data_IF_608925431598
#
_entry.id   IF_608925431598
#
_cell.length_a   1.000
_cell.length_b   1.000
_cell.length_c   1.000
_cell.angle_alpha   90.00
_cell.angle_beta   90.00
_cell.angle_gamma   90.00
#
_symmetry.space_group_name_H-M   'P 1'
#
loop_
_entity.id
_entity.type
_entity.pdbx_description
1 polymer ?
#
# COMPACT_ATOMS: atom_id res chain seq x y z
N UNK A 1 -3.58 41.47 23.24
CA UNK A 1 -2.56 40.81 23.86
C UNK A 1 -2.38 39.14 23.42
N UNK A 2 -1.88 38.50 21.89
CA UNK A 2 -1.85 36.97 21.51
C UNK A 2 -1.06 36.92 20.26
N UNK A 3 0.51 37.05 20.48
CA UNK A 3 1.23 37.18 19.51
C UNK A 3 1.83 35.29 18.92
N UNK A 4 1.50 35.05 17.46
CA UNK A 4 1.00 33.91 17.18
C UNK A 4 1.09 33.74 15.71
N UNK A 5 1.53 35.19 14.99
CA UNK A 5 1.64 35.22 13.80
C UNK A 5 2.66 34.59 12.94
N UNK A 6 2.44 33.42 12.46
CA UNK A 6 3.03 32.83 11.20
C UNK A 6 4.94 33.37 11.70
N UNK A 7 5.84 32.93 12.31
CA UNK A 7 7.18 32.91 11.69
C UNK A 7 7.60 32.14 11.02
N UNK A 8 7.41 31.12 10.05
CA UNK A 8 7.72 30.43 8.65
C UNK A 8 7.95 31.18 7.56
N UNK A 9 7.69 32.31 7.17
CA UNK A 9 8.25 32.66 6.17
C UNK A 9 9.13 33.53 6.02
N UNK A 10 10.29 33.83 7.01
CA UNK A 10 11.60 34.48 6.52
C UNK A 10 12.76 33.53 6.31
N UNK A 11 12.21 32.44 6.92
CA UNK A 11 13.62 31.04 7.04
C UNK A 11 13.31 30.28 5.42
N UNK A 12 12.09 30.03 4.92
CA UNK A 12 11.90 29.70 3.77
C UNK A 12 12.33 30.44 2.56
N UNK A 13 12.30 31.99 2.75
CA UNK A 13 13.15 32.53 1.90
C UNK A 13 14.13 32.82 1.27
N UNK A 14 15.27 32.69 2.76
CA UNK A 14 15.87 33.09 3.12
C UNK A 14 16.99 31.57 2.04
N UNK A 15 16.46 30.62 2.32
CA UNK A 15 16.86 29.21 1.48
C UNK A 15 16.08 29.24 -0.21
N UNK A 16 14.99 29.74 -0.13
CA UNK A 16 15.13 30.37 -1.71
C UNK A 16 15.76 30.57 -2.35
N UNK A 17 16.24 31.92 -1.68
CA UNK A 17 17.40 32.45 -2.15
C UNK A 17 18.56 31.90 -2.32
N UNK A 18 19.23 31.38 -1.13
CA UNK A 18 20.17 30.55 -1.34
C UNK A 18 20.14 29.38 -2.49
N UNK A 19 19.12 28.82 -2.99
CA UNK A 19 18.62 27.95 -3.81
C UNK A 19 18.72 28.63 -5.36
N UNK A 20 18.39 30.23 -5.65
CA UNK A 20 18.68 30.99 -6.46
C UNK A 20 20.03 30.96 -6.97
N UNK A 21 20.69 31.27 -6.10
CA UNK A 21 22.09 31.99 -6.83
C UNK A 21 23.41 30.63 -6.51
N UNK A 22 22.53 29.43 -6.42
CA UNK A 22 23.82 28.30 -6.18
C UNK A 22 23.83 27.16 -7.57
N UNK A 23 25.17 26.96 -8.05
CA UNK A 23 25.34 26.79 -9.42
C UNK A 23 24.63 25.32 -9.61
N UNK A 24 23.46 25.67 -11.05
CA UNK A 24 22.66 24.65 -10.82
C UNK A 24 22.97 22.77 -10.72
N UNK A 25 24.33 22.31 -10.61
CA UNK A 25 24.37 21.24 -10.55
C UNK A 25 24.25 20.88 -8.72
N UNK A 26 24.15 21.84 -7.76
CA UNK A 26 24.35 22.30 -6.48
C UNK A 26 22.60 21.71 -6.11
N UNK A 27 22.07 22.24 -6.70
CA UNK A 27 20.53 22.52 -6.62
C UNK A 27 19.93 20.96 -7.19
N UNK A 28 20.54 20.48 -8.55
CA UNK A 28 20.35 19.53 -8.81
C UNK A 28 20.29 18.29 -7.86
N UNK A 29 21.51 18.46 -7.31
CA UNK A 29 21.80 17.40 -6.46
C UNK A 29 21.27 17.61 -4.73
N UNK A 30 21.09 18.68 -4.56
CA UNK A 30 19.86 18.96 -3.49
C UNK A 30 18.26 18.46 -3.60
N UNK A 31 17.79 18.59 -5.05
CA UNK A 31 16.33 18.24 -5.30
C UNK A 31 16.52 16.47 -5.39
N UNK A 32 18.01 15.69 -5.59
CA UNK A 32 17.68 14.28 -5.66
C UNK A 32 17.36 13.56 -3.95
N UNK A 33 18.06 14.43 -3.08
CA UNK A 33 17.25 14.13 -1.90
C UNK A 33 16.07 14.42 -0.78
N UNK A 34 14.97 14.43 -1.85
CA UNK A 34 13.62 14.74 -1.55
C UNK A 34 13.21 13.72 -0.56
N UNK A 35 12.72 13.35 -0.10
CA UNK A 35 11.89 12.49 0.96
C UNK A 35 10.88 11.65 0.21
N UNK A 36 11.50 10.61 -0.06
CA UNK A 36 10.92 9.36 -0.86
C UNK A 36 10.02 8.83 -0.22
N UNK A 37 8.45 9.15 -0.55
CA UNK A 37 7.08 8.79 0.02
C UNK A 37 6.91 7.53 -1.24
N UNK A 38 6.16 6.86 -0.92
CA UNK A 38 5.35 5.86 -1.67
C UNK A 38 4.05 6.57 -1.98
N UNK A 39 3.33 6.32 -3.27
CA UNK A 39 2.02 6.75 -3.42
C UNK A 39 0.62 6.18 -2.17
N UNK A 40 0.96 4.90 -2.13
CA UNK A 40 0.31 4.15 -1.23
C UNK A 40 0.87 4.61 -0.16
N UNK A 41 0.17 5.19 0.86
CA UNK A 41 -0.41 6.12 1.96
C UNK A 41 -1.44 5.47 2.75
N UNK A 42 -1.77 4.46 3.05
CA UNK A 42 -2.78 3.28 4.00
C UNK A 42 -3.77 4.73 4.59
N UNK A 43 -4.96 3.98 4.68
CA UNK A 43 -5.91 5.15 5.63
C UNK A 43 -5.05 5.90 6.94
N UNK A 44 -5.75 7.25 6.78
CA UNK A 44 -5.27 7.97 7.81
C UNK A 44 -5.73 7.88 9.29
N UNK A 45 -7.01 6.76 9.21
CA UNK A 45 -7.71 7.00 10.28
C UNK A 45 -6.83 5.94 11.39
N UNK A 46 -6.91 6.07 12.71
CA UNK A 46 -6.52 5.69 13.85
C UNK A 46 -7.52 4.08 14.15
N UNK A 47 -8.07 3.81 13.51
CA UNK A 47 -9.36 2.79 13.57
C UNK A 47 -9.12 1.38 12.01
N UNK A 48 -7.72 1.14 12.36
CA UNK A 48 -7.56 0.18 11.29
C UNK A 48 -8.59 -1.28 12.09
N UNK A 49 -9.57 -1.71 11.17
CA UNK A 49 -9.66 -2.82 11.53
C UNK A 49 -9.70 -4.02 10.66
N UNK A 50 -9.01 -5.16 11.17
CA UNK A 50 -8.69 -5.86 9.82
C UNK A 50 -9.78 -7.10 9.62
N UNK A 51 -10.01 -7.29 10.73
CA UNK A 51 -11.19 -7.98 10.81
C UNK A 51 -12.32 -7.52 9.93
N UNK A 52 -12.79 -6.42 9.92
CA UNK A 52 -13.72 -6.19 9.04
C UNK A 52 -13.38 -6.10 7.49
N UNK A 53 -11.80 -5.57 7.26
CA UNK A 53 -11.69 -6.00 5.45
C UNK A 53 -11.68 -7.71 5.38
N UNK A 54 -11.31 -8.07 6.26
CA UNK A 54 -11.71 -9.62 6.44
C UNK A 54 -12.57 -10.14 5.85
N UNK A 55 -13.55 -9.85 6.46
CA UNK A 55 -15.21 -9.66 6.04
C UNK A 55 -15.61 -9.12 4.63
N UNK A 56 -14.95 -8.43 4.58
CA UNK A 56 -15.24 -7.57 3.37
C UNK A 56 -14.57 -8.29 1.74
N UNK A 57 -13.56 -8.83 2.16
CA UNK A 57 -13.04 -9.54 1.12
C UNK A 57 -13.38 -11.02 0.87
N UNK A 58 -14.29 -12.07 2.27
CA UNK A 58 -14.89 -13.01 2.23
C UNK A 58 -16.19 -12.90 1.27
N UNK A 59 -17.27 -11.79 1.95
CA UNK A 59 -18.16 -11.63 1.20
C UNK A 59 -17.89 -11.47 -0.48
N UNK A 60 -16.77 -9.89 -1.08
CA UNK A 60 -16.10 -9.99 -2.39
C UNK A 60 -15.72 -11.19 -3.09
N UNK A 61 -15.26 -12.42 -2.14
CA UNK A 61 -15.48 -13.46 -2.67
C UNK A 61 -16.01 -14.68 -3.41
N UNK A 62 -17.41 -14.33 -2.54
CA UNK A 62 -18.56 -15.20 -2.23
C UNK A 62 -19.40 -14.23 -3.62
N UNK A 63 -19.59 -13.43 -3.22
CA UNK A 63 -20.71 -12.54 -4.43
C UNK A 63 -20.93 -12.86 -6.13
N UNK A 64 -20.49 -13.72 -6.32
CA UNK A 64 -19.93 -14.03 -7.86
C UNK A 64 -19.38 -12.62 -9.04
N UNK A 65 -18.49 -13.69 -10.32
CA UNK A 65 -17.47 -12.71 -10.66
C UNK A 65 -17.70 -11.33 -11.11
N UNK A 66 -18.58 -10.28 -11.20
CA UNK A 66 -18.05 -9.14 -11.90
C UNK A 66 -18.21 -8.27 -10.28
N UNK A 67 -18.55 -8.19 -9.32
CA UNK A 67 -19.25 -7.55 -8.14
C UNK A 67 -17.43 -7.50 -7.11
N UNK A 68 -16.43 -8.70 -7.52
CA UNK A 68 -15.48 -8.70 -6.97
C UNK A 68 -14.29 -8.04 -6.77
N UNK A 69 -14.12 -7.90 -8.03
CA UNK A 69 -12.53 -6.99 -8.76
C UNK A 69 -12.54 -5.65 -7.98
N UNK A 70 -13.70 -5.21 -8.08
CA UNK A 70 -14.05 -3.44 -7.57
C UNK A 70 -13.73 -3.58 -5.60
N UNK A 71 -14.58 -3.93 -5.27
CA UNK A 71 -14.23 -4.31 -3.62
C UNK A 71 -12.83 -4.89 -3.27
N UNK A 72 -12.42 -5.81 -4.26
CA UNK A 72 -11.04 -6.15 -4.13
C UNK A 72 -9.64 -5.08 -4.25
N UNK A 73 -10.22 -4.33 -5.29
CA UNK A 73 -9.21 -3.06 -5.72
C UNK A 73 -9.14 -2.63 -4.18
N UNK A 74 -10.51 -1.74 -4.45
CA UNK A 74 -10.78 -0.73 -2.77
C UNK A 74 -10.48 -1.09 -1.74
N UNK A 75 -10.13 -2.73 -1.52
CA UNK A 75 -9.70 -2.59 0.01
C UNK A 75 -8.14 -2.86 -0.18
N UNK A 76 -7.89 -3.52 -0.99
CA UNK A 76 -6.17 -3.50 -1.34
C UNK A 76 -5.54 -2.32 -1.36
N UNK A 77 -5.86 -1.82 -2.40
CA UNK A 77 -5.25 -0.56 -2.76
C UNK A 77 -5.50 0.54 -1.50
N UNK A 78 -6.69 0.70 -0.95
CA UNK A 78 -6.75 1.43 0.39
C UNK A 78 -5.48 1.86 1.10
N UNK A 79 -5.25 0.30 1.73
CA UNK A 79 -4.41 -0.17 2.98
C UNK A 79 -2.73 -0.16 2.51
N UNK A 80 -1.92 0.45 3.27
CA UNK A 80 -0.54 -0.25 3.04
C UNK A 80 -0.30 -1.32 3.34
N UNK A 81 1.17 -1.61 2.69
CA UNK A 81 1.35 -3.29 2.74
C UNK A 81 1.58 -4.09 4.32
N UNK A 82 2.24 -3.19 5.27
CA UNK A 82 1.86 -3.62 6.70
C UNK A 82 0.39 -4.04 7.16
N UNK A 83 -0.63 -3.07 6.83
CA UNK A 83 -2.12 -3.09 7.20
C UNK A 83 -2.21 -4.44 6.32
N UNK A 84 -1.76 -4.92 5.08
CA UNK A 84 -2.61 -6.01 4.25
C UNK A 84 -1.90 -7.05 5.12
N UNK A 85 -1.07 -7.49 5.59
CA UNK A 85 -0.28 -8.81 6.34
C UNK A 85 -1.15 -9.00 7.23
N UNK A 86 -1.97 -7.69 7.96
CA UNK A 86 -2.70 -7.99 9.12
C UNK A 86 -4.17 -8.00 8.62
N UNK A 87 -4.26 -7.83 7.79
CA UNK A 87 -5.86 -8.24 6.62
C UNK A 87 -5.47 -10.05 6.58
N UNK A 88 -4.43 -10.35 5.90
CA UNK A 88 -3.87 -11.65 5.52
C UNK A 88 -4.21 -12.62 6.76
N UNK A 89 -3.52 -12.08 7.77
CA UNK A 89 -3.41 -13.20 8.66
C UNK A 89 -4.49 -12.82 9.65
N UNK A 90 -5.29 -12.07 9.71
CA UNK A 90 -6.80 -11.78 10.08
C UNK A 90 -7.63 -12.75 9.44
N UNK A 91 -7.83 -12.44 8.48
CA UNK A 91 -8.35 -13.43 7.13
C UNK A 91 -8.35 -14.96 7.50
N UNK A 92 -6.74 -15.19 7.22
CA UNK A 92 -6.58 -16.47 7.68
C UNK A 92 -6.79 -17.49 9.40
N UNK A 93 -7.04 -16.12 10.47
CA UNK A 93 -7.52 -16.88 11.65
C UNK A 93 -8.92 -16.86 11.52
N UNK A 94 -9.79 -16.54 11.08
CA UNK A 94 -11.38 -16.41 10.92
C UNK A 94 -11.19 -17.56 10.29
N UNK A 95 -10.97 -18.23 9.18
CA UNK A 95 -11.40 -18.97 8.04
C UNK A 95 -11.02 -19.89 7.95
N UNK A 96 -9.29 -20.35 8.66
CA UNK A 96 -8.55 -21.19 8.27
C UNK A 96 -8.80 -22.67 9.30
N UNK A 97 -10.08 -22.61 9.62
CA UNK A 97 -10.66 -23.37 10.85
C UNK A 97 -10.64 -24.70 10.12
N UNK A 98 -10.82 -25.26 8.63
CA UNK A 98 -10.99 -26.56 8.05
C UNK A 98 -9.45 -26.99 7.95
N UNK A 99 -9.25 -28.14 7.95
CA UNK A 99 -8.03 -29.24 7.35
C UNK A 99 -7.25 -28.86 6.31
N UNK A 100 -7.78 -27.81 5.47
CA UNK A 100 -7.77 -27.46 3.81
C UNK A 100 -7.62 -26.18 4.08
N UNK A 101 -6.34 -25.39 4.87
CA UNK A 101 -6.39 -24.25 4.31
C UNK A 101 -6.52 -22.85 3.83
N UNK A 102 -7.66 -22.66 4.23
CA UNK A 102 -8.08 -21.32 3.75
C UNK A 102 -7.18 -20.12 3.59
N UNK A 103 -6.57 -20.14 2.69
CA UNK A 103 -5.73 -18.62 2.80
C UNK A 103 -6.03 -17.87 1.66
N UNK A 104 -5.84 -16.26 2.12
CA UNK A 104 -6.48 -15.87 1.10
C UNK A 104 -5.85 -15.51 -0.20
N UNK A 105 -4.10 -16.00 -0.40
CA UNK A 105 -3.48 -16.27 -1.64
C UNK A 105 -4.67 -17.05 -2.09
N UNK A 106 -4.60 -18.39 -1.24
CA UNK A 106 -5.35 -19.68 -2.14
C UNK A 106 -6.88 -19.15 -3.07
N UNK A 107 -8.02 -18.49 -2.20
CA UNK A 107 -9.35 -18.01 -2.55
C UNK A 107 -9.08 -16.87 -3.51
N UNK A 108 -7.92 -16.34 -3.29
CA UNK A 108 -7.29 -15.27 -4.71
C UNK A 108 -7.22 -16.25 -5.88
N UNK A 109 -6.19 -17.15 -6.18
CA UNK A 109 -5.90 -18.35 -7.48
C UNK A 109 -6.84 -18.85 -7.73
N UNK A 110 -8.28 -18.77 -7.07
CA UNK A 110 -9.44 -19.55 -7.58
C UNK A 110 -10.36 -19.17 -8.13
N UNK A 111 -10.26 -17.33 -7.83
CA UNK A 111 -11.40 -16.70 -8.07
C UNK A 111 -11.05 -15.81 -9.45
N UNK A 112 -9.34 -15.32 -9.37
CA UNK A 112 -8.96 -14.32 -10.10
C UNK A 112 -7.64 -15.49 -11.16
N UNK A 113 -7.61 -14.47 -12.56
CA UNK A 113 -6.11 -15.09 -13.21
C UNK A 113 -5.76 -13.93 -14.14
N UNK A 114 -4.77 -14.49 -14.69
CA UNK A 114 -4.21 -13.61 -15.91
C UNK A 114 -3.06 -12.07 -14.91
N UNK A 115 -3.55 -11.31 -15.54
CA UNK A 115 -2.44 -9.97 -14.85
C UNK A 115 -3.22 -9.51 -13.64
N UNK A 116 -4.42 -9.76 -13.62
CA UNK A 116 -5.45 -9.05 -12.30
C UNK A 116 -4.61 -10.29 -11.00
N UNK A 117 -4.80 -11.18 -11.11
CA UNK A 117 -3.89 -12.36 -10.51
C UNK A 117 -2.67 -12.34 -10.06
N UNK A 118 -1.49 -11.81 -11.06
CA UNK A 118 -0.40 -10.98 -10.63
C UNK A 118 -0.37 -10.14 -9.77
N UNK A 119 -1.21 -8.91 -10.37
CA UNK A 119 -0.66 -7.76 -9.20
C UNK A 119 -1.17 -7.71 -8.08
N UNK A 120 -2.67 -8.72 -8.04
CA UNK A 120 -3.26 -8.76 -6.67
C UNK A 120 -2.11 -9.82 -5.70
N UNK A 121 -1.34 -10.80 -6.20
CA UNK A 121 -0.81 -11.74 -5.37
C UNK A 121 0.30 -11.07 -4.88
N UNK A 122 1.20 -9.86 -5.77
CA UNK A 122 2.13 -8.94 -5.15
C UNK A 122 1.94 -8.35 -4.11
N UNK A 123 0.61 -7.51 -3.92
CA UNK A 123 -0.04 -6.61 -3.57
C UNK A 123 -0.07 -7.51 -2.08
N UNK A 124 -0.58 -8.58 -1.92
CA UNK A 124 -0.51 -9.33 -0.36
C UNK A 124 0.97 -9.70 0.36
N UNK A 125 1.43 -10.01 -0.86
CA UNK A 125 3.17 -10.60 -0.99
C UNK A 125 3.77 -9.52 -0.06
N UNK A 126 4.71 -9.48 1.33
CA UNK A 126 5.67 -9.05 1.54
C UNK A 126 6.65 -8.61 0.24
N UNK A 127 7.26 -7.57 0.28
CA UNK A 127 8.33 -6.88 -0.34
C UNK A 127 9.38 -7.83 -1.07
N UNK A 128 9.84 -8.29 0.30
CA UNK A 128 11.03 -9.76 0.29
C UNK A 128 10.43 -10.81 -0.73
N UNK A 129 9.26 -11.59 -0.69
CA UNK A 129 8.95 -12.55 -1.22
C UNK A 129 8.12 -12.10 -2.43
N UNK A 130 7.48 -11.05 -2.87
CA UNK A 130 7.86 -10.35 -4.31
C UNK A 130 9.25 -10.07 -5.41
N UNK A 131 9.86 -9.49 -4.61
CA UNK A 131 11.32 -9.11 -5.61
C UNK A 131 12.15 -10.92 -5.61
N UNK A 132 11.58 -11.67 -5.05
CA UNK A 132 12.58 -12.90 -5.62
C UNK A 132 11.36 -13.63 -7.05
N UNK A 133 10.27 -13.36 -7.22
CA UNK A 133 9.53 -13.93 -8.33
C UNK A 133 9.37 -12.95 -9.85
N UNK A 134 10.10 -12.01 -9.25
CA UNK A 134 10.48 -10.95 -10.57
C UNK A 134 11.76 -11.41 -11.59
N UNK A 135 12.73 -11.77 -10.35
CA UNK A 135 14.10 -12.56 -10.96
C UNK A 135 14.26 -13.99 -11.64
N UNK A 136 13.23 -14.59 -10.63
CA UNK A 136 12.77 -15.60 -12.02
C UNK A 136 12.09 -15.45 -13.24
N UNK A 137 11.07 -14.73 -13.52
CA UNK A 137 10.41 -14.84 -14.56
C UNK A 137 10.98 -14.00 -15.86
N UNK A 138 12.39 -13.79 -15.32
CA UNK A 138 13.28 -12.98 -16.44
C UNK A 138 13.96 -13.74 -17.53
N UNK A 139 13.99 -14.84 -17.37
CA UNK A 139 14.83 -15.92 -17.89
C UNK A 139 14.29 -16.44 -19.07
#
# INVERSE_FOLDING_TARGET
MSIFARQKSSSEEADRKKRLTMPLIYRMYESQSEEFCGSVRGPDDDDFHPEEASKSLRQALAAGIQSHDKTLIDVLLAHNNFQRQKIATAYENMYARRKYGHHLMFDLQNMCSGDFLRLLSRLVNPPDVASGDEMFSTV
#
